data_IF_912478619245
#
_entry.id   IF_912478619245
#
_cell.length_a   1.000
_cell.length_b   1.000
_cell.length_c   1.000
_cell.angle_alpha   90.00
_cell.angle_beta   90.00
_cell.angle_gamma   90.00
#
_symmetry.space_group_name_H-M   'P 1'
#
loop_
_entity.id
_entity.type
_entity.pdbx_description
1 polymer ?
#
# COMPACT_ATOMS: atom_id res chain seq x y z
N UNK A 1 16.16 -16.81 11.45
CA UNK A 1 17.29 -17.80 10.53
C UNK A 1 17.41 -16.71 9.06
N UNK A 2 18.21 -15.76 9.38
CA UNK A 2 19.07 -15.04 8.54
C UNK A 2 20.22 -15.63 7.53
N UNK A 3 20.58 -15.78 6.62
CA UNK A 3 21.66 -16.76 6.24
C UNK A 3 21.65 -16.88 4.19
N UNK A 4 20.27 -16.79 3.72
CA UNK A 4 20.60 -16.76 2.40
C UNK A 4 21.08 -15.61 1.48
N UNK A 5 21.16 -14.46 1.79
CA UNK A 5 21.32 -13.40 0.72
C UNK A 5 22.61 -13.15 1.28
N UNK A 6 23.54 -13.21 2.25
CA UNK A 6 25.20 -12.99 2.04
C UNK A 6 26.02 -13.75 1.32
N UNK A 7 25.56 -15.20 1.16
CA UNK A 7 26.21 -16.20 -0.24
C UNK A 7 25.69 -15.41 -1.20
N UNK A 8 25.01 -14.79 -1.73
CA UNK A 8 24.63 -14.14 -3.58
C UNK A 8 25.40 -13.15 -3.13
N UNK A 9 25.86 -12.61 -2.74
CA UNK A 9 26.78 -11.32 -2.35
C UNK A 9 28.22 -11.85 -2.75
N UNK A 10 28.47 -13.04 -1.61
CA UNK A 10 29.77 -13.25 -1.94
C UNK A 10 30.37 -14.05 -3.07
N UNK A 11 29.52 -14.46 -3.59
CA UNK A 11 29.60 -14.91 -5.28
C UNK A 11 29.72 -13.82 -6.33
N UNK A 12 29.10 -13.17 -5.90
CA UNK A 12 29.57 -11.54 -6.92
C UNK A 12 30.87 -10.91 -6.83
N UNK A 13 31.42 -10.67 -5.65
CA UNK A 13 32.58 -10.49 -5.06
C UNK A 13 33.70 -11.28 -6.16
N UNK A 14 33.54 -12.67 -6.05
CA UNK A 14 34.59 -13.68 -6.67
C UNK A 14 34.39 -14.08 -7.83
N UNK A 15 33.21 -13.11 -8.40
CA UNK A 15 32.88 -13.02 -9.89
C UNK A 15 34.15 -12.11 -10.64
N UNK A 16 33.60 -10.95 -9.47
CA UNK A 16 34.47 -9.43 -10.55
C UNK A 16 36.40 -9.92 -10.16
N UNK A 17 36.36 -10.58 -9.31
CA UNK A 17 37.52 -11.02 -8.78
C UNK A 17 38.52 -11.73 -9.84
N UNK A 18 37.74 -12.97 -10.03
CA UNK A 18 38.10 -13.63 -11.51
C UNK A 18 37.94 -13.26 -12.78
N UNK A 19 36.97 -12.23 -13.14
CA UNK A 19 37.50 -11.24 -14.19
C UNK A 19 38.58 -10.81 -14.35
N UNK A 20 38.73 -10.04 -13.07
CA UNK A 20 40.02 -8.83 -12.98
C UNK A 20 41.38 -9.94 -13.15
N UNK A 21 41.54 -11.16 -12.47
CA UNK A 21 42.38 -12.24 -12.89
C UNK A 21 42.44 -12.57 -14.19
N UNK A 22 41.28 -12.93 -14.83
CA UNK A 22 41.59 -13.59 -16.69
C UNK A 22 41.64 -12.60 -17.18
N UNK A 23 41.49 -11.18 -17.15
CA UNK A 23 41.97 -9.68 -17.84
C UNK A 23 43.11 -9.77 -17.89
N UNK A 24 43.86 -9.52 -16.44
CA UNK A 24 44.92 -9.90 -16.21
C UNK A 24 46.11 -10.57 -17.12
N UNK A 25 45.63 -11.69 -17.26
CA UNK A 25 46.24 -13.04 -17.54
C UNK A 25 46.36 -13.03 -19.14
N UNK A 26 45.90 -12.27 -20.20
CA UNK A 26 45.85 -12.49 -21.40
C UNK A 26 46.58 -11.46 -22.29
N UNK A 27 47.26 -11.83 -22.60
CA UNK A 27 48.56 -10.88 -23.35
C UNK A 27 47.58 -9.99 -24.55
N UNK A 28 48.37 -8.77 -24.37
CA UNK A 28 47.37 -7.64 -24.86
C UNK A 28 47.61 -7.47 -26.36
N UNK A 29 46.69 -7.43 -27.53
CA UNK A 29 46.34 -6.21 -28.42
C UNK A 29 45.86 -5.47 -28.46
N UNK A 30 45.87 -4.29 -27.54
CA UNK A 30 45.21 -3.26 -26.69
C UNK A 30 44.35 -2.37 -27.32
N UNK A 31 43.54 -2.87 -28.46
CA UNK A 31 42.59 -1.98 -28.86
C UNK A 31 40.95 -2.89 -28.58
N UNK A 32 41.17 -4.00 -29.08
CA UNK A 32 40.24 -4.68 -28.92
C UNK A 32 39.85 -4.92 -27.65
N UNK A 33 40.76 -5.07 -26.31
CA UNK A 33 40.59 -5.29 -24.69
C UNK A 33 40.02 -4.26 -24.20
N UNK A 34 40.21 -2.98 -24.78
CA UNK A 34 39.48 -1.85 -23.99
C UNK A 34 38.05 -1.50 -24.47
N UNK A 35 37.83 -1.87 -25.75
CA UNK A 35 36.05 -2.46 -25.78
C UNK A 35 35.19 -3.30 -25.56
N UNK A 36 36.31 -4.70 -25.31
CA UNK A 36 35.02 -5.33 -24.38
C UNK A 36 35.16 -4.96 -23.13
N UNK A 37 36.33 -4.27 -22.22
CA UNK A 37 35.95 -4.62 -21.28
C UNK A 37 35.42 -3.20 -20.55
N UNK A 38 34.68 -2.42 -21.19
CA UNK A 38 33.91 -1.11 -21.36
C UNK A 38 32.60 -1.93 -21.39
N UNK A 39 32.37 -2.63 -22.84
CA UNK A 39 31.35 -3.40 -22.50
C UNK A 39 30.64 -4.43 -21.52
N UNK A 40 31.63 -5.01 -21.19
CA UNK A 40 31.07 -5.60 -20.31
C UNK A 40 30.81 -4.69 -18.73
N UNK A 41 31.51 -4.04 -18.49
CA UNK A 41 31.20 -3.07 -17.65
C UNK A 41 30.18 -2.07 -17.65
N UNK A 42 29.72 -1.73 -19.30
CA UNK A 42 28.36 -1.10 -19.43
C UNK A 42 26.94 -2.44 -19.09
N UNK A 43 27.51 -3.69 -19.84
CA UNK A 43 26.39 -4.91 -19.45
C UNK A 43 26.13 -5.07 -18.20
N UNK A 44 27.42 -5.13 -17.15
CA UNK A 44 27.11 -5.63 -15.43
C UNK A 44 26.22 -4.31 -14.92
N UNK A 45 26.60 -3.18 -15.51
CA UNK A 45 26.05 -1.97 -14.86
C UNK A 45 24.80 -1.71 -15.12
N UNK A 46 24.14 -2.12 -16.15
CA UNK A 46 22.28 -2.48 -16.69
C UNK A 46 22.05 -3.75 -16.25
N UNK A 47 22.84 -4.97 -15.70
CA UNK A 47 22.51 -5.66 -15.13
C UNK A 47 22.24 -5.80 -13.56
N UNK A 48 22.88 -4.92 -13.01
CA UNK A 48 22.66 -4.12 -11.65
C UNK A 48 21.89 -3.53 -11.45
N UNK A 49 21.84 -2.34 -12.30
CA UNK A 49 20.39 -1.75 -12.76
C UNK A 49 19.02 -2.31 -12.68
N UNK A 50 19.33 -3.39 -13.41
CA UNK A 50 17.91 -4.12 -13.60
C UNK A 50 17.46 -4.84 -12.66
N UNK A 51 18.91 -5.57 -12.08
CA UNK A 51 18.66 -6.39 -10.67
C UNK A 51 18.02 -5.73 -9.77
N UNK A 52 18.36 -4.04 -9.24
CA UNK A 52 18.04 -3.02 -8.74
C UNK A 52 16.61 -2.71 -8.96
N UNK A 53 16.23 -2.58 -10.14
CA UNK A 53 14.79 -2.15 -10.61
C UNK A 53 13.83 -3.21 -10.85
N UNK A 54 14.46 -4.10 -10.49
CA UNK A 54 13.59 -5.46 -10.83
C UNK A 54 13.11 -6.38 -9.19
N UNK A 55 13.59 -5.46 -8.31
CA UNK A 55 13.58 -6.11 -6.69
C UNK A 55 12.06 -5.29 -6.37
N UNK A 56 11.49 -4.32 -7.21
CA UNK A 56 10.27 -3.89 -6.96
C UNK A 56 8.84 -4.64 -7.48
N UNK A 57 8.51 -5.99 -6.68
CA UNK A 57 7.71 -6.61 -6.66
C UNK A 57 7.89 -8.02 -6.10
N UNK A 58 7.13 -8.66 -4.86
CA UNK A 58 6.78 -9.55 -4.09
C UNK A 58 6.10 -9.97 -3.16
N UNK A 59 4.71 -9.60 -2.98
CA UNK A 59 3.70 -10.28 -2.30
C UNK A 59 3.80 -11.64 -1.61
N UNK A 60 3.28 -10.98 -0.54
CA UNK A 60 2.13 -11.80 0.34
C UNK A 60 2.75 -12.78 1.77
N UNK A 61 1.81 -12.42 2.09
CA UNK A 61 1.28 -13.71 3.32
C UNK A 61 1.83 -13.33 5.00
N UNK A 62 0.79 -13.12 6.00
CA UNK A 62 -0.09 -14.09 7.00
C UNK A 62 -0.48 -13.68 7.99
N UNK A 63 -1.54 -14.40 8.20
CA UNK A 63 -2.65 -14.57 9.45
C UNK A 63 -2.20 -13.91 10.82
N UNK A 64 -3.17 -13.82 11.94
CA UNK A 64 -4.23 -14.20 12.09
C UNK A 64 -4.63 -13.40 13.59
N UNK A 65 -6.48 -13.49 14.09
CA UNK A 65 -7.05 -13.76 14.83
C UNK A 65 -7.30 -12.76 16.15
N UNK A 66 -7.99 -11.62 16.14
CA UNK A 66 -9.13 -12.28 17.56
C UNK A 66 -10.29 -11.56 17.47
N UNK A 67 -11.45 -12.36 18.05
CA UNK A 67 -12.43 -12.25 18.25
C UNK A 67 -12.57 -11.71 19.91
N UNK A 68 -13.38 -10.90 20.12
CA UNK A 68 -14.94 -11.21 20.72
C UNK A 68 -15.36 -10.05 21.60
N UNK A 69 -16.78 -9.70 21.15
CA UNK A 69 -17.80 -9.47 22.26
C UNK A 69 -18.97 -8.86 22.03
N UNK A 70 -19.58 -9.66 21.10
CA UNK A 70 -20.90 -9.92 21.39
C UNK A 70 -22.05 -9.07 22.31
N UNK A 71 -23.30 -8.78 22.16
CA UNK A 71 -24.75 -8.24 22.71
C UNK A 71 -24.67 -7.26 23.07
N UNK A 72 -26.02 -6.58 23.53
CA UNK A 72 -27.24 -6.72 22.67
C UNK A 72 -28.31 -5.48 22.46
N UNK A 73 -29.09 -6.18 21.57
CA UNK A 73 -30.46 -5.17 21.46
C UNK A 73 -31.28 -5.15 22.83
N UNK A 74 -32.09 -4.72 22.98
CA UNK A 74 -33.55 -4.83 22.97
C UNK A 74 -34.19 -3.40 22.47
N UNK A 75 -35.52 -4.18 22.38
CA UNK A 75 -36.67 -3.52 21.22
C UNK A 75 -37.52 -2.58 21.90
N UNK A 76 -37.80 -1.69 20.65
CA UNK A 76 -39.01 -1.31 20.70
C UNK A 76 -39.98 -0.20 21.88
N UNK A 77 -40.48 0.87 21.30
CA UNK A 77 -41.72 1.69 21.97
C UNK A 77 -40.89 2.80 22.32
N UNK A 78 -41.31 4.15 22.19
CA UNK A 78 -42.40 4.47 22.16
C UNK A 78 -42.28 5.91 21.25
N UNK A 79 -43.31 6.67 20.72
CA UNK A 79 -43.27 8.12 19.90
C UNK A 79 -44.37 8.77 21.74
N UNK A 80 -42.91 10.00 21.50
CA UNK A 80 -44.16 11.34 21.68
C UNK A 80 -43.15 12.31 21.72
N UNK A 81 -44.23 13.29 20.82
CA UNK A 81 -43.84 14.81 20.38
C UNK A 81 -43.46 15.65 21.72
N UNK A 82 -42.34 16.30 21.85
CA UNK A 82 -42.24 17.67 22.84
C UNK A 82 -40.78 17.92 22.62
N UNK A 83 -39.73 18.70 21.67
CA UNK A 83 -38.94 19.45 21.06
C UNK A 83 -38.77 19.73 20.06
N UNK A 84 -40.30 20.19 19.02
CA UNK A 84 -40.05 21.05 18.07
C UNK A 84 -39.80 22.55 17.87
N UNK A 85 -39.32 23.03 18.95
CA UNK A 85 -38.98 24.42 19.26
C UNK A 85 -37.42 24.95 19.97
N UNK A 86 -36.68 23.99 18.76
CA UNK A 86 -35.25 24.20 18.99
C UNK A 86 -34.40 24.47 17.91
N UNK A 87 -35.20 24.54 16.68
CA UNK A 87 -34.70 24.45 15.38
C UNK A 87 -34.68 25.69 14.67
N UNK A 88 -33.51 26.62 15.08
CA UNK A 88 -33.14 27.57 14.35
C UNK A 88 -32.00 28.33 15.25
N UNK A 89 -31.28 28.24 16.25
CA UNK A 89 -30.48 28.67 16.87
C UNK A 89 -29.12 28.22 17.83
N UNK A 90 -28.84 26.54 17.03
CA UNK A 90 -27.96 25.89 17.65
C UNK A 90 -27.23 25.68 16.83
N UNK A 91 -26.94 26.23 15.91
CA UNK A 91 -25.54 25.89 14.83
C UNK A 91 -24.35 26.28 15.19
N UNK A 92 -23.94 25.72 16.25
CA UNK A 92 -22.68 25.89 17.20
C UNK A 92 -22.56 24.91 18.50
N UNK A 93 -21.39 24.09 18.05
CA UNK A 93 -21.46 22.90 18.99
C UNK A 93 -21.71 21.69 18.48
N UNK A 94 -21.64 21.79 17.62
CA UNK A 94 -21.01 20.01 17.65
C UNK A 94 -19.52 19.47 17.32
N UNK A 95 -18.91 19.72 18.32
CA UNK A 95 -17.21 18.91 18.83
C UNK A 95 -17.34 17.81 17.90
N UNK A 96 -16.98 17.44 16.92
CA UNK A 96 -16.65 16.23 16.42
C UNK A 96 -15.59 16.02 16.86
N UNK A 97 -15.32 14.91 17.81
CA UNK A 97 -14.02 14.27 18.48
C UNK A 97 -13.72 13.89 17.67
N UNK A 98 -12.36 14.15 16.27
CA UNK A 98 -11.97 13.21 15.82
C UNK A 98 -11.76 12.22 16.20
N UNK A 99 -12.03 11.07 15.37
CA UNK A 99 -11.70 9.90 15.02
C UNK A 99 -10.35 10.20 14.59
N UNK A 100 -8.97 9.95 15.37
CA UNK A 100 -7.60 10.03 14.90
C UNK A 100 -7.22 9.24 13.82
N UNK A 101 -7.91 9.34 12.42
CA UNK A 101 -7.62 8.58 11.17
C UNK A 101 -6.73 9.96 11.20
N UNK A 102 -5.78 9.42 11.01
CA UNK A 102 -5.02 10.77 10.03
C UNK A 102 -5.13 10.84 8.75
N UNK A 103 -5.51 12.41 8.61
CA UNK A 103 -5.27 12.63 6.83
C UNK A 103 -4.15 13.14 6.48
N UNK A 104 -3.92 12.16 5.57
CA UNK A 104 -2.34 12.70 4.99
C UNK A 104 -2.87 13.93 3.67
N UNK A 105 -2.46 15.12 3.83
CA UNK A 105 -2.71 15.74 3.17
C UNK A 105 -1.30 16.44 2.54
N UNK A 106 -1.37 16.66 1.01
CA UNK A 106 0.17 17.36 0.14
C UNK A 106 -0.05 18.85 0.22
N UNK A 107 -0.23 19.36 0.96
CA UNK A 107 0.10 20.97 0.80
C UNK A 107 0.55 21.47 -0.79
N UNK A 108 -0.08 22.66 -1.22
CA UNK A 108 -0.04 23.05 -2.63
C UNK A 108 1.80 23.78 -2.44
N UNK A 109 1.83 23.47 -3.60
CA UNK A 109 3.74 23.44 -4.19
C UNK A 109 4.90 22.54 -3.80
N UNK A 110 4.15 21.34 -3.18
CA UNK A 110 4.62 20.19 -2.85
C UNK A 110 4.90 19.70 -4.05
N UNK A 111 5.94 18.94 -3.83
CA UNK A 111 6.28 18.06 -5.57
C UNK A 111 6.81 16.58 -5.40
N UNK A 112 6.48 16.00 -5.48
CA UNK A 112 6.41 14.56 -5.03
C UNK A 112 7.23 13.54 -5.52
N UNK A 113 7.95 12.86 -5.70
CA UNK A 113 8.23 12.23 -6.62
C UNK A 113 8.64 10.57 -5.86
N UNK A 114 7.81 9.63 -6.70
CA UNK A 114 8.21 8.18 -6.19
C UNK A 114 7.06 7.21 -5.74
N UNK A 115 6.73 6.24 -4.49
CA UNK A 115 5.65 5.56 -4.34
C UNK A 115 4.94 6.36 -2.96
N UNK A 116 3.57 6.83 -2.74
CA UNK A 116 3.03 6.92 -1.86
C UNK A 116 2.28 5.59 -1.85
N UNK A 117 2.20 5.16 -0.63
CA UNK A 117 1.55 4.35 0.35
C UNK A 117 0.80 4.74 1.86
N UNK A 118 -0.74 4.77 1.75
CA UNK A 118 -1.26 4.97 2.49
C UNK A 118 -2.47 4.56 3.25
N UNK A 119 -2.88 4.08 4.61
CA UNK A 119 -3.89 3.30 5.10
C UNK A 119 -5.09 4.38 5.20
N UNK A 120 -4.80 5.36 5.38
CA UNK A 120 -5.93 6.06 5.67
C UNK A 120 -6.47 7.68 4.44
N UNK A 121 -6.91 8.09 4.55
CA UNK A 121 -7.29 9.14 3.15
C UNK A 121 -6.18 9.94 2.81
N UNK A 122 -6.25 10.48 1.43
CA UNK A 122 -5.35 11.28 1.62
C UNK A 122 -5.73 12.48 0.60
N UNK A 123 -5.41 13.65 1.28
CA UNK A 123 -5.78 14.98 0.03
C UNK A 123 -4.39 15.34 -1.03
N UNK A 124 -4.72 15.21 -1.99
CA UNK A 124 -3.52 15.74 -3.05
C UNK A 124 -3.65 17.28 -3.33
N UNK A 125 -2.75 17.98 -2.86
CA UNK A 125 -3.46 19.67 -3.65
C UNK A 125 -2.15 20.55 -3.86
N UNK A 126 -0.94 19.52 -4.77
CA UNK A 126 0.35 19.32 -4.83
C UNK A 126 0.23 18.72 -5.96
N UNK A 127 1.56 18.69 -6.61
CA UNK A 127 2.32 17.56 -7.83
C UNK A 127 2.55 16.49 -7.30
N UNK A 128 2.07 15.28 -7.96
CA UNK A 128 2.75 13.97 -7.63
C UNK A 128 3.24 13.36 -9.29
N UNK A 129 4.64 12.58 -8.72
CA UNK A 129 4.78 11.90 -10.25
C UNK A 129 5.15 10.38 -9.40
N UNK A 130 4.46 9.32 -10.13
CA UNK A 130 4.56 8.34 -9.45
C UNK A 130 3.47 7.81 -9.07
N UNK A 131 3.72 6.31 -8.05
CA UNK A 131 2.87 5.47 -7.48
C UNK A 131 1.95 5.84 -6.67
N UNK A 132 0.94 5.61 -6.59
CA UNK A 132 -0.31 6.19 -5.20
C UNK A 132 -0.95 5.14 -4.98
N UNK A 133 -0.51 4.40 -3.57
CA UNK A 133 -1.69 3.20 -3.41
C UNK A 133 -2.18 3.86 -1.66
N UNK A 134 -3.38 3.48 -1.99
CA UNK A 134 -4.35 4.05 -0.78
C UNK A 134 -5.35 3.19 -0.57
N UNK A 135 -5.46 2.65 0.92
CA UNK A 135 -6.69 1.90 1.06
C UNK A 135 -7.78 2.57 1.35
N UNK A 136 -8.08 3.80 1.32
CA UNK A 136 -8.89 4.42 2.12
C UNK A 136 -9.36 5.61 0.79
N UNK A 137 -9.79 7.12 0.83
CA UNK A 137 -10.56 7.56 -0.07
C UNK A 137 -8.64 8.30 -0.87
N UNK A 138 -8.65 8.52 -2.34
CA UNK A 138 -8.05 9.53 -2.63
C UNK A 138 -8.94 10.65 -3.50
N UNK A 139 -8.24 12.04 -2.33
CA UNK A 139 -8.74 13.06 -3.24
C UNK A 139 -7.53 13.68 -3.54
N UNK A 140 -8.35 14.56 -5.07
CA UNK A 140 -7.18 15.21 -5.71
C UNK A 140 -7.86 16.50 -5.91
N UNK A 141 -7.32 17.84 -5.31
CA UNK A 141 -8.36 18.80 -4.92
C UNK A 141 -7.89 19.48 -6.70
N UNK A 142 -8.24 20.62 -6.72
CA UNK A 142 -8.20 21.60 -8.03
C UNK A 142 -6.70 21.79 -8.97
N UNK A 143 -5.40 22.19 -7.47
CA UNK A 143 -4.58 22.05 -8.14
C UNK A 143 -3.94 21.14 -7.85
N UNK A 144 -4.21 19.75 -7.70
CA UNK A 144 -3.80 18.47 -7.69
C UNK A 144 -3.48 18.29 -8.94
N UNK A 145 -2.18 17.84 -9.53
CA UNK A 145 -1.51 17.57 -10.49
C UNK A 145 -1.00 15.68 -9.94
N UNK A 146 -1.14 14.63 -10.65
CA UNK A 146 -0.82 13.55 -10.84
C UNK A 146 -0.51 12.96 -12.13
N UNK A 147 0.63 12.28 -12.39
CA UNK A 147 1.44 11.91 -13.11
C UNK A 147 1.84 10.25 -12.56
N UNK A 148 0.89 9.52 -13.35
CA UNK A 148 1.13 8.01 -13.07
C UNK A 148 0.28 6.79 -12.51
N UNK A 149 0.10 6.08 -11.49
CA UNK A 149 -0.80 5.21 -11.28
C UNK A 149 -1.09 5.63 -9.77
N UNK A 150 -2.69 5.55 -9.91
CA UNK A 150 -3.37 6.09 -8.87
C UNK A 150 -4.58 4.63 -8.47
N UNK A 151 -4.17 3.45 -7.36
CA UNK A 151 -4.85 2.67 -6.66
C UNK A 151 -5.26 3.20 -5.48
N UNK A 152 -6.93 3.15 -5.28
CA UNK A 152 -7.47 3.60 -4.29
C UNK A 152 -8.71 2.90 -4.04
N UNK A 153 -9.81 2.85 -2.53
CA UNK A 153 -10.88 2.30 -3.00
C UNK A 153 -12.04 3.31 -3.30
N UNK A 154 -11.43 4.78 -3.05
CA UNK A 154 -12.82 5.39 -3.59
C UNK A 154 -11.75 7.00 -3.85
N UNK A 155 -12.13 7.46 -5.49
CA UNK A 155 -11.34 8.54 -6.09
C UNK A 155 -11.79 9.37 -6.58
N UNK A 156 -11.77 10.66 -5.66
CA UNK A 156 -12.20 11.86 -6.59
C UNK A 156 -11.51 12.90 -6.59
N UNK A 157 -11.88 12.82 -8.50
CA UNK A 157 -11.04 13.95 -8.80
C UNK A 157 -11.32 15.48 -9.17
N UNK A 158 -10.62 16.45 -8.74
CA UNK A 158 -11.21 18.20 -8.86
C UNK A 158 -9.72 18.85 -9.42
N UNK A 159 -8.92 17.63 -9.68
CA UNK A 159 -7.82 18.36 -10.18
C UNK A 159 -7.78 18.27 -12.07
N UNK A 160 -6.29 17.51 -11.99
CA UNK A 160 -5.62 16.75 -13.29
C UNK A 160 -4.41 15.29 -12.94
N UNK A 161 -5.54 14.35 -14.00
CA UNK A 161 -4.50 13.17 -13.42
C UNK A 161 -4.34 12.89 -14.79
N UNK A 162 -3.34 11.83 -15.19
CA UNK A 162 -2.39 11.59 -16.34
C UNK A 162 -1.75 10.17 -15.98
N UNK A 163 -2.65 9.05 -16.29
CA UNK A 163 -2.32 7.73 -16.46
C UNK A 163 -3.28 6.71 -16.12
N UNK A 164 -2.77 5.90 -15.59
CA UNK A 164 -4.13 4.94 -14.88
C UNK A 164 -4.71 5.13 -13.41
N UNK A 165 -5.92 4.85 -13.51
CA UNK A 165 -6.60 5.14 -12.11
C UNK A 165 -6.97 3.45 -12.04
N UNK A 166 -7.76 3.10 -10.77
CA UNK A 166 -8.06 1.72 -10.35
C UNK A 166 -8.54 2.02 -9.13
N UNK A 167 -9.60 2.51 -9.18
CA UNK A 167 -10.44 2.18 -7.62
C UNK A 167 -12.11 1.33 -7.63
N UNK A 168 -12.08 1.17 -6.82
CA UNK A 168 -14.48 0.71 -6.55
C UNK A 168 -14.77 1.62 -7.07
N UNK A 169 -15.06 3.18 -6.68
CA UNK A 169 -15.61 4.02 -6.98
C UNK A 169 -14.36 5.44 -7.79
N UNK A 170 -15.02 5.75 -9.04
CA UNK A 170 -14.27 7.28 -9.58
C UNK A 170 -15.40 8.08 -9.38
N UNK A 171 -15.14 9.55 -9.19
CA UNK A 171 -15.60 10.17 -9.17
C UNK A 171 -15.35 11.54 -10.12
N UNK A 172 -15.40 11.84 -11.10
CA UNK A 172 -14.71 13.25 -11.57
C UNK A 172 -15.77 13.92 -11.39
N UNK A 173 -15.25 14.99 -10.45
CA UNK A 173 -15.56 16.16 -9.73
C UNK A 173 -15.81 17.65 -11.45
N UNK A 174 -16.40 18.38 -10.88
CA UNK A 174 -17.02 19.61 -11.51
C UNK A 174 -15.59 20.03 -12.80
N UNK A 175 -14.08 20.76 -11.90
CA UNK A 175 -12.88 20.84 -12.24
C UNK A 175 -12.07 19.77 -12.93
N UNK A 176 -12.55 18.10 -12.85
CA UNK A 176 -11.48 17.37 -12.94
C UNK A 176 -11.68 16.78 -14.17
N UNK A 177 -10.16 16.92 -14.79
CA UNK A 177 -9.83 16.68 -15.92
C UNK A 177 -9.07 14.86 -15.83
N UNK A 178 -9.39 14.01 -16.29
CA UNK A 178 -9.15 12.95 -16.39
C UNK A 178 -8.84 12.44 -17.82
N UNK A 179 -6.63 11.91 -17.84
CA UNK A 179 -6.33 11.25 -19.50
C UNK A 179 -5.51 10.32 -19.12
N UNK A 180 -6.11 9.04 -19.57
CA UNK A 180 -5.65 8.32 -19.53
C UNK A 180 -6.66 6.65 -19.31
N UNK A 181 -6.72 5.30 -18.50
CA UNK A 181 -7.43 4.41 -18.77
C UNK A 181 -7.85 4.10 -17.09
N UNK A 182 -9.45 4.51 -16.81
CA UNK A 182 -10.01 4.04 -15.38
C UNK A 182 -10.41 2.66 -15.73
N UNK A 183 -10.16 1.77 -14.49
CA UNK A 183 -10.27 0.78 -13.81
C UNK A 183 -11.44 0.99 -13.02
N UNK A 184 -12.71 0.66 -12.78
CA UNK A 184 -13.59 0.40 -11.81
C UNK A 184 -14.95 0.32 -11.88
N UNK A 185 -15.52 0.19 -10.49
CA UNK A 185 -16.66 -0.66 -10.48
C UNK A 185 -17.80 0.19 -10.86
N UNK A 186 -17.54 1.09 -10.54
CA UNK A 186 -18.35 2.49 -10.75
C UNK A 186 -17.74 3.75 -11.24
N UNK A 187 -18.16 4.44 -11.90
CA UNK A 187 -17.35 5.54 -12.66
C UNK A 187 -18.48 6.71 -12.91
N UNK A 188 -18.62 7.83 -12.36
CA UNK A 188 -19.23 8.98 -11.99
C UNK A 188 -18.45 10.19 -12.56
N UNK A 189 -19.06 11.11 -13.55
CA UNK A 189 -18.90 12.24 -14.36
C UNK A 189 -19.44 13.33 -13.60
N UNK A 190 -19.43 14.49 -12.87
CA UNK A 190 -20.70 15.43 -12.54
C UNK A 190 -20.11 16.59 -13.67
N UNK A 191 -21.42 17.40 -14.38
CA UNK A 191 -21.06 18.54 -15.72
C UNK A 191 -20.15 18.87 -15.17
N UNK A 192 -19.12 19.13 -16.01
CA UNK A 192 -17.88 20.12 -16.30
C UNK A 192 -16.86 19.21 -16.47
N UNK A 193 -17.04 17.69 -15.82
CA UNK A 193 -15.45 17.05 -15.48
C UNK A 193 -15.45 15.92 -17.10
N UNK A 194 -13.88 16.26 -17.48
CA UNK A 194 -13.54 15.79 -18.26
C UNK A 194 -12.89 14.44 -18.36
N UNK A 195 -13.01 13.87 -19.28
CA UNK A 195 -12.75 11.91 -19.20
C UNK A 195 -12.15 12.30 -20.36
N UNK A 196 -10.76 11.79 -20.26
CA UNK A 196 -10.17 11.45 -22.33
C UNK A 196 -9.50 10.10 -22.31
N UNK A 197 -9.57 9.03 -22.58
CA UNK A 197 -9.43 7.69 -22.33
C UNK A 197 -10.59 6.50 -22.44
N UNK A 198 -9.98 5.44 -22.29
CA UNK A 198 -10.23 4.12 -22.18
C UNK A 198 -10.84 3.78 -20.53
N UNK A 199 -12.50 3.54 -20.44
CA UNK A 199 -12.68 3.07 -19.47
C UNK A 199 -12.84 1.35 -18.97
N UNK A 200 -12.75 0.62 -18.34
CA UNK A 200 -12.60 -0.81 -18.11
C UNK A 200 -13.45 -0.38 -16.67
N UNK A 201 -14.63 -2.34 -16.90
CA UNK A 201 -15.21 -1.86 -15.90
C UNK A 201 -14.61 -3.80 -15.05
N UNK A 202 -14.08 -2.94 -13.72
CA UNK A 202 -13.64 -4.41 -12.74
C UNK A 202 -14.45 -4.27 -11.51
N UNK A 203 -14.57 -5.72 -11.25
CA UNK A 203 -15.34 -6.12 -10.35
C UNK A 203 -14.93 -5.39 -8.75
N UNK A 204 -15.66 -5.23 -7.87
CA UNK A 204 -15.89 -4.84 -6.62
C UNK A 204 -14.41 -5.35 -5.82
N UNK A 205 -12.87 -4.33 -5.42
CA UNK A 205 -12.07 -4.81 -5.25
C UNK A 205 -11.98 -4.61 -3.53
N UNK A 206 -12.46 -6.28 -2.90
CA UNK A 206 -12.37 -6.03 -1.57
C UNK A 206 -11.63 -5.50 -1.00
N UNK A 207 -11.85 -4.55 0.12
CA UNK A 207 -10.97 -3.94 1.13
C UNK A 207 -10.07 -4.84 1.28
N UNK A 208 -9.19 -4.15 1.23
CA UNK A 208 -7.89 -4.69 1.88
C UNK A 208 -7.81 -4.67 3.43
N UNK A 209 -8.74 -5.29 4.15
CA UNK A 209 -8.53 -5.36 5.69
C UNK A 209 -6.77 -5.53 6.25
N UNK A 210 -6.01 -4.35 6.74
CA UNK A 210 -4.62 -4.61 7.34
C UNK A 210 -4.90 -5.56 8.51
N UNK A 211 -5.58 -6.01 8.58
CA UNK A 211 -5.80 -7.21 9.66
C UNK A 211 -4.86 -8.70 9.64
N UNK A 212 -3.76 -8.73 10.26
CA UNK A 212 -3.29 -9.91 10.74
C UNK A 212 -1.98 -10.83 10.28
N UNK A 213 -0.53 -10.07 11.34
CA UNK A 213 0.74 -10.79 11.47
C UNK A 213 0.17 -10.98 13.54
N UNK A 214 -0.08 -11.71 14.11
CA UNK A 214 0.36 -11.69 15.56
C UNK A 214 0.05 -13.18 16.31
N UNK A 215 -0.87 -13.90 15.59
CA UNK A 215 -1.61 -15.12 16.73
C UNK A 215 -0.70 -16.92 15.52
N UNK A 216 0.17 -16.70 15.15
CA UNK A 216 1.02 -18.55 14.67
C UNK A 216 2.22 -18.96 15.73
N UNK A 217 2.10 -18.85 16.81
CA UNK A 217 2.89 -20.02 17.47
C UNK A 217 2.26 -20.27 18.62
N UNK A 218 1.93 -21.49 18.18
CA UNK A 218 1.13 -22.76 19.16
C UNK A 218 1.16 -24.12 18.51
N UNK A 219 2.45 -24.87 19.03
CA UNK A 219 2.20 -26.50 18.35
C UNK A 219 1.42 -27.44 19.61
N UNK A 220 0.76 -28.11 19.07
CA UNK A 220 -0.03 -29.17 19.43
C UNK A 220 1.01 -30.64 19.33
N UNK A 221 0.97 -30.88 20.88
CA UNK A 221 1.64 -32.23 20.92
C UNK A 221 0.64 -32.33 22.59
N UNK A 222 0.24 -33.64 22.98
CA UNK A 222 -0.30 -34.78 22.27
C UNK A 222 0.04 -35.43 23.50
N UNK A 223 -1.58 -36.26 23.53
CA UNK A 223 -1.46 -37.76 24.32
C UNK A 223 -1.27 -37.78 25.16
N UNK A 224 -2.23 -37.52 26.74
CA UNK A 224 -2.16 -38.39 27.81
C UNK A 224 -1.31 -40.00 28.14
N UNK A 225 -0.91 -40.53 28.97
CA UNK A 225 -0.52 -41.69 29.57
C UNK A 225 -1.31 -41.32 31.08
N UNK A 226 -1.90 -41.94 31.37
CA UNK A 226 -3.19 -42.25 32.41
C UNK A 226 -1.32 -42.99 33.56
N UNK A 227 -1.36 -42.27 34.72
CA UNK A 227 -0.93 -43.11 36.21
C UNK A 227 -1.52 -42.50 37.29
N UNK A 228 -2.36 -43.47 37.94
CA UNK A 228 -2.81 -43.15 39.53
C UNK A 228 -1.72 -42.89 40.25
N UNK A 229 -2.58 -42.26 41.32
CA UNK A 229 -2.01 -42.23 42.76
C UNK A 229 -0.70 -41.42 43.21
N UNK A 230 -1.33 -41.15 44.89
CA UNK A 230 -1.00 -39.27 45.35
C UNK A 230 0.48 -39.49 46.18
N UNK A 231 1.71 -38.96 46.21
CA UNK A 231 2.06 -37.95 47.02
C UNK A 231 2.07 -37.14 47.67
N UNK A 232 1.29 -36.90 48.37
CA UNK A 232 1.58 -36.70 50.34
C UNK A 232 3.35 -35.86 50.07
N UNK A 233 2.98 -34.61 50.23
CA UNK A 233 3.83 -33.52 50.82
C UNK A 233 3.18 -33.45 52.46
N UNK A 234 3.60 -33.81 53.45
CA UNK A 234 3.52 -34.13 54.86
C UNK A 234 4.49 -32.39 55.39
N UNK A 235 4.17 -31.65 55.98
CA UNK A 235 5.21 -30.91 56.63
C UNK A 235 4.75 -31.08 58.20
N UNK A 236 6.03 -32.27 58.75
CA UNK A 236 5.99 -32.46 60.03
C UNK A 236 7.61 -31.65 60.86
N UNK A 237 6.96 -30.76 62.01
CA UNK A 237 7.89 -30.13 62.91
C UNK A 237 9.00 -29.17 62.79
#
# INVERSE_FOLDING_TARGET
>A
MPGRVTQSCLYGIWLAWSGAIVCYVVPYDGLFTISVSVMAGLCLFLLVYKLFSGRRSFRMFNSKQSEMNMESLPLAGEVDATKTLRKLALESAESVFPKESGECVVAPGTIFRGAIVSESDIVINGSVEGDISCLGMVQIGENGIIIGNVTGCKVMLDGYLNGSCRANTVTVMTNGRMEGDIFSHELSVERGGIFIGASHYIEEMARIEINTVAEKAMPTAGSLPDESHPKKWRWMK
#
